data_IF_556303450752
#
_entry.id   IF_556303450752
#
_cell.length_a   1.000
_cell.length_b   1.000
_cell.length_c   1.000
_cell.angle_alpha   90.00
_cell.angle_beta   90.00
_cell.angle_gamma   90.00
#
_symmetry.space_group_name_H-M   'P 1'
#
loop_
_entity.id
_entity.type
_entity.pdbx_description
1 polymer ?
#
# COMPACT_ATOMS: atom_id res chain seq x y z
N UNK A 1 -11.28 -6.81 -21.36
CA UNK A 1 -9.78 -6.08 -20.70
C UNK A 1 -8.84 -6.44 -20.25
N UNK A 2 -7.97 -6.60 -20.33
CA UNK A 2 -7.04 -7.69 -19.74
C UNK A 2 -6.96 -7.66 -18.15
N UNK A 3 -7.32 -8.22 -17.12
CA UNK A 3 -6.92 -8.40 -15.72
C UNK A 3 -5.44 -8.26 -15.83
N UNK A 4 -4.83 -6.95 -15.82
CA UNK A 4 -3.28 -6.10 -15.88
C UNK A 4 -3.18 -7.29 -14.29
N UNK A 5 -2.26 -8.29 -15.15
CA UNK A 5 -1.24 -9.05 -14.06
C UNK A 5 -0.59 -8.16 -13.17
N UNK A 6 -0.92 -7.63 -12.09
CA UNK A 6 0.08 -6.71 -11.42
C UNK A 6 1.24 -6.85 -11.63
N UNK A 7 2.03 -5.86 -12.45
CA UNK A 7 3.56 -6.82 -12.89
C UNK A 7 3.85 -5.84 -10.87
N UNK A 8 5.03 -6.92 -11.09
CA UNK A 8 6.53 -6.87 -9.85
C UNK A 8 7.23 -5.39 -10.10
N UNK A 9 6.98 -4.80 -11.73
CA UNK A 9 7.50 -3.62 -11.77
C UNK A 9 6.57 -2.41 -11.32
N UNK A 10 5.28 -2.76 -10.69
CA UNK A 10 4.67 -1.59 -10.72
C UNK A 10 4.43 -1.88 -9.14
N UNK A 11 4.42 -2.82 -8.40
CA UNK A 11 5.08 -3.34 -6.95
C UNK A 11 6.50 -2.37 -6.70
N UNK A 12 7.61 -2.60 -7.23
CA UNK A 12 9.11 -1.97 -7.47
C UNK A 12 8.91 -0.64 -7.17
N UNK A 13 8.14 0.26 -8.06
CA UNK A 13 7.81 1.65 -8.22
C UNK A 13 7.23 2.05 -6.79
N UNK A 14 6.47 1.41 -6.77
CA UNK A 14 5.57 1.74 -5.28
C UNK A 14 6.05 2.05 -4.37
N UNK A 15 7.19 0.67 -4.14
CA UNK A 15 8.02 0.66 -2.84
C UNK A 15 9.43 1.99 -3.07
N UNK A 16 9.87 1.49 -3.90
CA UNK A 16 11.03 2.81 -4.48
C UNK A 16 10.15 4.38 -4.23
N UNK A 17 8.81 4.72 -4.84
CA UNK A 17 8.15 5.99 -4.31
C UNK A 17 7.89 5.84 -2.61
N UNK A 18 7.85 5.11 -1.72
CA UNK A 18 7.54 5.17 -0.20
C UNK A 18 9.17 5.12 0.21
N UNK A 19 9.72 4.56 -0.21
CA UNK A 19 10.87 4.78 0.57
C UNK A 19 11.36 6.42 0.01
N UNK A 20 11.46 7.24 -1.18
CA UNK A 20 11.81 8.44 -1.32
C UNK A 20 10.83 9.61 -0.17
N UNK A 21 9.57 9.00 -0.44
CA UNK A 21 8.86 10.07 0.21
C UNK A 21 9.68 10.04 1.87
N UNK A 22 9.58 8.64 2.35
CA UNK A 22 9.86 8.54 3.44
C UNK A 22 11.10 8.37 4.27
N UNK A 23 11.88 8.99 3.21
CA UNK A 23 13.58 8.52 3.38
C UNK A 23 14.45 8.57 4.47
N UNK A 24 13.70 9.87 5.15
CA UNK A 24 14.14 10.58 6.71
C UNK A 24 13.55 9.76 8.10
N UNK A 25 12.45 9.01 7.66
CA UNK A 25 11.51 8.55 8.75
C UNK A 25 11.75 6.72 8.14
N UNK A 26 12.50 5.94 8.39
CA UNK A 26 12.26 4.35 8.00
C UNK A 26 11.84 3.83 8.33
N UNK A 27 11.30 4.06 10.10
CA UNK A 27 10.15 3.24 10.39
C UNK A 27 8.63 2.89 9.82
N UNK A 28 8.33 4.11 9.02
CA UNK A 28 7.53 3.91 7.97
C UNK A 28 7.13 3.13 7.23
N UNK A 29 8.61 2.87 6.43
CA UNK A 29 8.87 2.16 5.65
C UNK A 29 8.99 0.59 5.99
N UNK A 30 9.04 0.43 7.56
CA UNK A 30 9.28 -0.83 8.14
C UNK A 30 8.05 -1.15 8.29
N UNK A 31 6.80 -0.10 9.45
CA UNK A 31 5.47 -0.49 9.29
C UNK A 31 4.75 -0.90 7.79
N UNK A 32 5.04 -0.49 6.87
CA UNK A 32 4.37 -0.66 5.69
C UNK A 32 4.77 -2.15 5.57
N UNK A 33 5.94 -2.65 5.46
CA UNK A 33 6.28 -4.37 4.65
C UNK A 33 5.96 -4.97 5.91
N UNK A 34 6.01 -4.62 7.27
CA UNK A 34 5.02 -5.59 8.22
C UNK A 34 3.46 -5.59 7.97
N UNK A 35 2.76 -4.78 8.08
CA UNK A 35 1.80 -4.27 7.71
C UNK A 35 1.53 -5.78 6.04
N UNK A 36 1.68 -5.31 5.18
CA UNK A 36 2.42 -6.18 4.10
C UNK A 36 2.77 -8.25 4.19
N UNK A 37 3.32 -8.60 5.19
CA UNK A 37 3.43 -9.40 5.66
C UNK A 37 2.28 -10.28 7.12
N UNK A 38 1.26 -9.10 7.51
CA UNK A 38 0.21 -9.54 8.18
C UNK A 38 -1.09 -9.73 7.18
N UNK A 39 -0.79 -9.06 5.86
CA UNK A 39 -1.96 -9.40 4.91
C UNK A 39 -1.31 -10.59 4.26
N UNK A 40 -0.31 -11.06 3.34
CA UNK A 40 0.29 -11.97 3.31
C UNK A 40 0.18 -13.42 4.13
N UNK A 41 0.44 -13.18 5.82
CA UNK A 41 -0.14 -14.58 6.51
C UNK A 41 -1.27 -14.60 6.69
N UNK A 42 -2.30 -14.05 6.66
CA UNK A 42 -3.83 -13.85 6.68
C UNK A 42 -4.31 -13.46 8.30
N UNK A 43 -3.08 -12.47 8.86
CA UNK A 43 -4.02 -11.84 10.10
C UNK A 43 -4.72 -11.28 10.11
N UNK A 44 -4.21 -10.17 9.17
CA UNK A 44 -5.08 -9.07 8.15
C UNK A 44 -6.08 -9.27 7.03
N UNK A 45 -7.07 -8.85 6.97
CA UNK A 45 -7.76 -9.20 6.07
C UNK A 45 -7.46 -7.96 4.99
N UNK A 46 -8.44 -7.80 3.58
CA UNK A 46 -8.45 -6.38 2.76
C UNK A 46 -8.57 -5.45 3.50
N UNK A 47 -9.95 -5.21 4.47
CA UNK A 47 -10.01 -3.78 5.24
C UNK A 47 -9.15 -3.42 5.95
N UNK A 48 -8.76 -4.36 6.70
CA UNK A 48 -7.77 -4.36 7.70
C UNK A 48 -6.18 -3.94 7.07
N UNK A 49 -5.91 -3.78 5.99
CA UNK A 49 -4.84 -3.69 5.32
C UNK A 49 -4.98 -2.25 4.48
N UNK A 50 -6.30 -1.91 4.48
CA UNK A 50 -6.64 -0.57 3.23
C UNK A 50 -6.57 0.40 4.85
N UNK A 51 -6.88 0.07 6.18
CA UNK A 51 -7.07 1.02 7.29
C UNK A 51 -5.85 1.09 7.68
N UNK A 52 -5.16 0.60 7.72
CA UNK A 52 -3.43 0.62 8.43
C UNK A 52 -2.86 1.21 7.56
N UNK A 53 -2.96 1.37 5.49
CA UNK A 53 -2.28 1.83 5.02
C UNK A 53 -2.55 3.20 4.91
N UNK A 54 -4.14 4.01 5.31
CA UNK A 54 -4.69 5.33 4.71
C UNK A 54 -3.80 5.80 6.38
N UNK A 55 -3.66 5.11 7.74
CA UNK A 55 -3.39 5.98 8.56
C UNK A 55 -1.93 6.13 8.31
N UNK A 56 -1.05 4.90 7.80
CA UNK A 56 0.24 4.86 8.16
C UNK A 56 0.31 6.14 6.68
N UNK A 57 -0.10 6.64 6.06
CA UNK A 57 -0.09 7.28 4.81
C UNK A 57 -0.54 8.82 5.13
N UNK A 58 -1.09 8.67 6.73
CA UNK A 58 -1.96 10.37 6.77
C UNK A 58 -1.23 11.13 6.12
N UNK A 59 -1.79 12.11 5.35
CA UNK A 59 -1.24 13.43 4.76
C UNK A 59 -0.60 13.03 3.38
N UNK A 60 -0.82 12.34 3.09
CA UNK A 60 0.32 11.66 1.63
C UNK A 60 -0.69 10.80 0.90
N UNK A 61 -2.15 11.81 0.15
CA UNK A 61 -2.72 11.28 -0.48
C UNK A 61 -2.33 10.67 -1.90
N UNK A 62 -1.31 10.65 -2.28
CA UNK A 62 -0.73 10.03 -3.72
C UNK A 62 -0.12 8.67 -3.40
N UNK A 63 0.17 8.51 -1.92
CA UNK A 63 0.14 7.41 -2.18
C UNK A 63 -0.67 6.42 -1.47
N UNK A 64 -1.43 6.55 -0.60
CA UNK A 64 -3.10 6.22 -0.18
C UNK A 64 -3.72 5.75 -1.39
N UNK A 65 -4.06 6.80 -2.27
CA UNK A 65 -4.31 6.30 -3.82
C UNK A 65 -3.95 5.39 -5.18
N UNK A 66 -2.40 5.56 -4.71
CA UNK A 66 -1.39 5.09 -5.32
C UNK A 66 -2.03 3.54 -5.26
N UNK A 67 -1.60 3.06 -3.97
CA UNK A 67 -2.12 1.69 -3.01
C UNK A 67 -3.75 1.02 -4.26
N UNK A 68 -4.59 1.55 -4.65
CA UNK A 68 -5.61 1.06 -5.15
C UNK A 68 -5.21 0.30 -6.42
N UNK A 69 -4.36 0.29 -6.95
CA UNK A 69 -3.70 -0.56 -8.04
C UNK A 69 -3.73 -2.02 -7.49
N UNK A 70 -2.90 -2.23 -6.51
CA UNK A 70 -3.09 -3.45 -5.52
C UNK A 70 -3.84 -4.31 -4.98
N UNK A 71 -5.21 -3.19 -4.70
CA UNK A 71 -6.36 -3.95 -4.29
C UNK A 71 -7.52 -4.79 -5.70
N UNK A 72 -7.77 -5.86 -4.86
CA UNK A 72 -9.04 -6.84 -5.46
C UNK A 72 -10.19 -5.80 -6.03
N UNK A 73 -10.68 -6.08 -7.30
CA UNK A 73 -11.83 -5.33 -7.70
C UNK A 73 -12.91 -5.12 -6.83
N UNK A 74 -13.87 -4.31 -6.72
CA UNK A 74 -14.46 -4.26 -5.51
C UNK A 74 -13.88 -3.14 -4.02
N UNK A 75 -12.79 -3.43 -4.18
CA UNK A 75 -12.15 -2.60 -2.69
C UNK A 75 -11.47 -1.21 -3.14
N UNK A 76 -11.32 -0.22 -3.26
CA UNK A 76 -10.96 0.78 -3.23
C UNK A 76 -10.97 2.21 -1.78
N UNK A 77 -9.10 2.92 -1.82
CA UNK A 77 -9.17 3.46 -0.72
C UNK A 77 -9.62 5.19 -1.63
N UNK A 78 -10.30 5.69 -0.37
CA UNK A 78 -9.90 7.22 -0.61
C UNK A 78 -9.55 7.89 0.31
N UNK A 79 -8.70 8.81 0.15
CA UNK A 79 -7.91 9.72 1.38
C UNK A 79 -9.02 11.22 1.91
N UNK A 80 -9.66 10.48 2.83
CA UNK A 80 -10.73 11.53 3.98
C UNK A 80 -9.85 13.06 4.01
#
# INVERSE_FOLDING_TARGET
PAGRALNVNDALKYLEQVRIEFAEQTEIYARFLDIMKDFKSHAINTPGVIDRVINLFAGRAPLITGFNTFLPPGYRIEPM
#
